data_IF_055095297365
#
_entry.id   IF_055095297365
#
_cell.length_a   1.000
_cell.length_b   1.000
_cell.length_c   1.000
_cell.angle_alpha   90.00
_cell.angle_beta   90.00
_cell.angle_gamma   90.00
#
_symmetry.space_group_name_H-M   'P 1'
#
loop_
_entity.id
_entity.type
_entity.pdbx_description
1 polymer ?
#
# COMPACT_ATOMS: atom_id res chain seq x y z
N UNK A 1 19.71 20.32 -25.96
CA UNK A 1 18.82 18.99 -26.31
C UNK A 1 17.73 18.85 -25.76
N UNK A 2 16.71 18.70 -25.87
CA UNK A 2 15.36 18.28 -25.71
C UNK A 2 15.29 16.38 -25.78
N UNK A 3 15.79 16.20 -23.85
CA UNK A 3 15.56 14.54 -24.00
C UNK A 3 14.45 14.01 -24.71
N UNK A 4 14.71 12.40 -25.10
CA UNK A 4 14.02 12.19 -25.72
C UNK A 4 12.30 11.52 -24.79
N UNK A 5 11.20 11.48 -25.20
CA UNK A 5 10.45 11.27 -23.95
C UNK A 5 10.46 10.12 -24.06
N UNK A 6 10.81 9.40 -22.64
CA UNK A 6 10.63 8.38 -22.30
C UNK A 6 9.54 7.07 -22.46
N UNK A 7 9.63 5.92 -22.28
CA UNK A 7 8.64 4.74 -22.65
C UNK A 7 7.15 5.14 -21.84
N UNK A 8 6.61 5.37 -22.32
CA UNK A 8 4.88 5.46 -21.79
C UNK A 8 4.48 4.82 -20.93
N UNK A 9 4.23 4.99 -19.86
CA UNK A 9 3.46 3.83 -18.92
C UNK A 9 2.28 3.42 -19.30
N UNK A 10 2.83 1.67 -18.89
CA UNK A 10 1.59 0.91 -19.59
C UNK A 10 -0.04 0.91 -18.51
N UNK A 11 0.08 2.07 -17.33
CA UNK A 11 -1.50 1.52 -16.78
C UNK A 11 -1.02 3.79 -16.57
N UNK A 12 -2.47 3.83 -17.20
CA UNK A 12 -2.92 5.31 -17.67
C UNK A 12 -3.57 6.00 -15.90
N UNK A 13 -3.62 7.16 -15.95
CA UNK A 13 -3.44 7.40 -14.50
C UNK A 13 -4.53 7.83 -13.73
N UNK A 14 -5.95 7.34 -14.84
CA UNK A 14 -7.76 6.97 -14.32
C UNK A 14 -7.73 5.62 -13.38
N UNK A 15 -6.53 4.56 -14.23
CA UNK A 15 -6.68 3.05 -13.05
C UNK A 15 -5.69 3.60 -12.29
N UNK A 16 -5.04 4.13 -12.14
CA UNK A 16 -3.73 4.37 -11.11
C UNK A 16 -5.00 4.97 -9.95
N UNK A 17 -5.68 5.72 -9.96
CA UNK A 17 -6.31 6.49 -9.27
C UNK A 17 -7.33 5.64 -8.80
N UNK A 18 -7.94 4.66 -9.64
CA UNK A 18 -9.06 3.74 -9.46
C UNK A 18 -8.26 2.94 -8.57
N UNK A 19 -7.07 2.29 -8.48
CA UNK A 19 -6.39 1.16 -7.48
C UNK A 19 -5.84 1.62 -6.07
N UNK A 20 -5.56 2.75 -6.31
CA UNK A 20 -5.46 3.78 -5.14
C UNK A 20 -6.41 4.02 -3.90
N UNK A 21 -7.24 4.07 -4.15
CA UNK A 21 -9.04 4.48 -3.82
C UNK A 21 -9.24 2.44 -3.26
N UNK A 22 -9.16 1.80 -4.01
CA UNK A 22 -9.31 0.45 -3.61
C UNK A 22 -8.37 -0.07 -3.05
N UNK A 23 -7.28 0.52 -2.49
CA UNK A 23 -6.37 0.16 -1.52
C UNK A 23 -6.44 0.34 -0.59
N UNK A 24 -6.37 2.12 -0.50
CA UNK A 24 -6.86 2.84 0.72
C UNK A 24 -8.12 2.44 1.41
N UNK A 25 -9.40 1.99 0.68
CA UNK A 25 -10.82 1.50 0.83
C UNK A 25 -10.37 -0.18 1.80
N UNK A 26 -9.63 -1.00 1.39
CA UNK A 26 -8.90 -1.83 2.11
C UNK A 26 -9.96 -2.79 0.95
N UNK A 27 -10.41 -2.81 0.30
CA UNK A 27 -11.19 -4.15 -0.52
C UNK A 27 -9.86 -4.84 -1.78
N UNK A 28 -8.48 -3.95 -1.82
CA UNK A 28 -7.28 -4.94 -2.41
C UNK A 28 -6.23 -4.83 -1.19
N UNK A 29 -6.43 -5.59 -0.68
CA UNK A 29 -5.89 -6.25 0.68
C UNK A 29 -4.46 -6.46 0.26
N UNK A 30 -4.11 -7.15 -0.79
CA UNK A 30 -2.56 -7.22 -1.31
C UNK A 30 -2.66 -6.87 -2.86
N UNK A 31 -1.85 -6.96 -2.89
CA UNK A 31 -0.76 -6.72 -4.51
C UNK A 31 -1.41 -7.84 -5.35
N UNK A 32 -1.33 -9.03 -4.47
CA UNK A 32 -1.98 -10.04 -5.73
C UNK A 32 -3.37 -10.00 -5.53
N UNK A 33 -4.48 -9.93 -5.20
CA UNK A 33 -5.66 -9.27 -5.63
C UNK A 33 -5.62 -7.87 -6.51
N UNK A 34 -4.53 -7.03 -6.71
CA UNK A 34 -4.59 -6.12 -7.04
C UNK A 34 -3.91 -6.62 -8.97
N UNK A 35 -3.09 -6.98 -8.61
CA UNK A 35 -2.69 -8.35 -9.84
C UNK A 35 -4.22 -8.77 -11.00
N UNK A 36 -4.46 -9.68 -10.18
CA UNK A 36 -5.69 -10.28 -10.45
C UNK A 36 -7.05 -9.33 -11.66
N UNK A 37 -6.96 -8.13 -10.58
CA UNK A 37 -8.01 -7.35 -10.67
C UNK A 37 -7.46 -6.67 -12.07
N UNK A 38 -6.04 -6.13 -12.48
CA UNK A 38 -5.56 -5.61 -13.79
C UNK A 38 -5.63 -7.02 -14.73
N UNK A 39 -5.45 -7.88 -14.54
CA UNK A 39 -5.38 -8.90 -15.36
C UNK A 39 -6.96 -9.08 -15.97
N UNK A 40 -7.81 -9.33 -15.28
CA UNK A 40 -9.23 -9.25 -15.70
C UNK A 40 -9.75 -8.25 -16.33
N UNK A 41 -9.24 -7.26 -16.41
CA UNK A 41 -9.18 -5.71 -17.49
C UNK A 41 -8.43 -5.85 -18.67
N UNK A 42 -7.68 -6.69 -18.85
CA UNK A 42 -6.80 -6.92 -20.04
C UNK A 42 -5.54 -6.69 -19.88
N UNK A 43 -5.06 -5.83 -18.76
CA UNK A 43 -3.80 -5.47 -18.72
C UNK A 43 -2.33 -6.85 -18.71
N UNK A 44 -1.77 -6.78 -20.10
CA UNK A 44 -0.38 -7.45 -19.30
C UNK A 44 0.70 -7.00 -18.74
N UNK A 45 -0.03 -7.14 -17.48
CA UNK A 45 1.08 -6.74 -16.38
C UNK A 45 1.86 -7.78 -15.61
N UNK A 46 2.64 -8.01 -15.43
CA UNK A 46 3.99 -9.18 -14.19
C UNK A 46 3.83 -8.40 -13.13
N UNK A 47 3.41 -9.69 -12.04
CA UNK A 47 3.38 -9.48 -10.61
C UNK A 47 4.32 -8.05 -10.04
N UNK A 48 5.42 -8.47 -10.76
CA UNK A 48 7.25 -7.50 -10.29
C UNK A 48 6.40 -5.80 -10.84
N UNK A 49 5.79 -5.52 -11.95
CA UNK A 49 5.33 -4.81 -12.25
C UNK A 49 4.13 -3.75 -11.10
N UNK A 50 3.08 -5.13 -10.75
CA UNK A 50 1.98 -4.42 -9.82
C UNK A 50 2.84 -3.77 -8.76
N UNK A 51 3.99 -5.02 -8.60
CA UNK A 51 4.34 -3.60 -7.07
C UNK A 51 5.39 -2.93 -7.27
N UNK A 52 5.99 -2.37 -8.54
CA UNK A 52 6.30 -1.12 -8.62
C UNK A 52 5.27 0.15 -8.74
N UNK A 53 4.49 -0.73 -9.43
CA UNK A 53 2.67 0.33 -9.46
C UNK A 53 2.30 1.13 -8.33
N UNK A 54 2.66 -0.12 -7.06
CA UNK A 54 1.45 0.22 -5.94
C UNK A 54 2.86 1.12 -4.75
N UNK A 55 4.14 0.94 -5.34
CA UNK A 55 5.71 1.80 -5.07
C UNK A 55 5.33 2.75 -5.21
N UNK A 56 5.40 3.48 -6.34
CA UNK A 56 4.98 4.46 -7.32
C UNK A 56 3.58 5.56 -6.77
N UNK A 57 2.82 4.99 -6.05
CA UNK A 57 1.63 5.72 -4.91
C UNK A 57 1.97 5.70 -3.90
N UNK A 58 3.12 5.23 -3.39
CA UNK A 58 3.61 5.36 -1.97
C UNK A 58 2.91 4.00 -1.21
N UNK A 59 2.52 3.18 -1.82
CA UNK A 59 2.38 1.87 -0.81
C UNK A 59 3.37 1.03 -0.62
N UNK A 60 3.93 0.55 0.43
CA UNK A 60 4.69 0.10 1.30
C UNK A 60 3.99 -1.40 1.73
N UNK A 61 4.61 -2.40 1.66
CA UNK A 61 3.70 -4.14 2.61
C UNK A 61 3.80 -3.41 3.85
N UNK A 62 2.80 -3.61 4.88
CA UNK A 62 3.21 -3.87 5.96
C UNK A 62 3.85 -4.23 6.66
N UNK A 63 4.84 -4.32 7.72
CA UNK A 63 5.84 -4.52 8.38
C UNK A 63 4.85 -5.22 9.41
N UNK A 64 5.28 -7.25 9.10
CA UNK A 64 4.84 -7.67 10.60
C UNK A 64 5.88 -8.06 11.57
N UNK A 65 5.87 -7.01 12.12
CA UNK A 65 6.66 -7.05 13.55
C UNK A 65 6.02 -7.56 14.69
N UNK A 66 6.54 -8.56 15.35
CA UNK A 66 5.91 -9.01 16.72
C UNK A 66 5.60 -8.40 17.57
N UNK A 67 4.15 -8.10 17.81
CA UNK A 67 4.02 -7.24 19.12
C UNK A 67 3.38 -8.51 19.79
N UNK A 68 3.37 -8.11 21.47
CA UNK A 68 2.68 -9.06 22.54
C UNK A 68 1.55 -8.49 22.09
N UNK A 69 0.27 -9.18 22.44
CA UNK A 69 -0.83 -9.69 22.44
C UNK A 69 -1.25 -8.46 24.15
N UNK A 70 -1.86 -6.78 23.40
CA UNK A 70 -1.51 -6.47 25.12
C UNK A 70 -3.32 -6.61 25.55
N UNK A 71 -3.90 -7.08 26.18
CA UNK A 71 -5.22 -6.60 27.02
C UNK A 71 -5.73 -4.79 27.48
N UNK A 72 -6.93 -4.91 27.42
CA UNK A 72 -6.95 -3.31 27.23
C UNK A 72 -7.10 -2.62 28.78
N UNK A 73 -6.26 -3.14 29.93
CA UNK A 73 -5.89 -3.07 31.12
C UNK A 73 -4.59 -2.61 31.10
N UNK A 74 -3.74 -3.75 30.05
CA UNK A 74 -1.94 -3.10 30.20
C UNK A 74 -2.06 -1.88 28.94
N UNK A 75 -2.58 -1.71 27.87
CA UNK A 75 -2.75 -0.56 26.95
C UNK A 75 -2.83 0.82 28.22
N UNK A 76 -4.25 0.97 29.03
CA UNK A 76 -4.33 2.01 29.41
C UNK A 76 -2.79 2.16 31.04
N UNK A 77 -2.73 0.91 31.43
CA UNK A 77 -1.69 1.03 32.29
C UNK A 77 -0.09 1.79 31.47
N UNK A 78 0.42 1.40 30.50
CA UNK A 78 0.66 1.95 29.60
C UNK A 78 0.73 3.24 29.34
N UNK A 79 -0.32 3.98 29.02
CA UNK A 79 -0.31 5.01 28.33
C UNK A 79 -0.90 6.31 29.44
N UNK A 80 -0.75 5.47 30.78
CA UNK A 80 -1.10 6.32 32.21
C UNK A 80 0.59 6.72 32.73
N UNK A 81 1.32 5.88 32.79
CA UNK A 81 2.80 5.82 32.51
C UNK A 81 3.25 6.77 31.59
N UNK A 82 3.14 6.95 30.33
CA UNK A 82 3.59 7.63 29.28
C UNK A 82 3.21 9.25 29.64
N UNK A 83 1.87 9.31 29.68
CA UNK A 83 1.86 10.56 29.86
C UNK A 83 2.61 11.09 31.42
N UNK A 84 2.27 10.71 32.29
CA UNK A 84 2.86 10.80 33.29
C UNK A 84 4.37 11.55 33.26
N UNK A 85 5.77 10.79 32.40
CA UNK A 85 6.75 10.90 32.31
C UNK A 85 7.13 11.62 30.75
N UNK A 86 5.61 12.33 30.10
CA UNK A 86 5.79 13.01 29.00
C UNK A 86 6.50 13.91 29.48
N UNK A 87 7.89 14.71 28.92
CA UNK A 87 8.70 15.87 29.08
C UNK A 87 8.09 16.49 27.93
#
# INVERSE_FOLDING_TARGET
>A
MKAAPGRRATIGETTKSYIRRQVIKGEFKTAKAVHQYLNGLGYTIGYSGVLKLLKSMNFRAKINAKKPLLSKQHKERRLAWAMAHKV
#
